data_IF_593354227914
#
_entry.id   IF_593354227914
#
_cell.length_a   1.000
_cell.length_b   1.000
_cell.length_c   1.000
_cell.angle_alpha   90.00
_cell.angle_beta   90.00
_cell.angle_gamma   90.00
#
_symmetry.space_group_name_H-M   'P 1'
#
loop_
_entity.id
_entity.type
_entity.pdbx_description
1 polymer ?
#
# COMPACT_ATOMS: atom_id res chain seq x y z
N UNK A 1 -14.84 -2.57 -19.91
CA UNK A 1 -14.48 -1.83 -18.96
C UNK A 1 -13.45 -2.23 -19.05
N UNK A 2 -12.29 -0.65 -18.84
CA UNK A 2 -11.52 -0.25 -19.04
C UNK A 2 -10.33 -0.22 -17.94
N UNK A 3 -11.18 -0.95 -16.65
CA UNK A 3 -10.32 -0.40 -15.29
C UNK A 3 -10.20 -1.78 -14.75
N UNK A 4 -8.81 -2.89 -14.06
CA UNK A 4 -8.41 -3.83 -13.89
C UNK A 4 -8.40 -3.87 -12.48
N UNK A 5 -8.67 -4.94 -11.52
CA UNK A 5 -8.82 -5.16 -10.06
C UNK A 5 -7.70 -4.25 -9.57
N UNK A 6 -6.57 -4.01 -10.41
CA UNK A 6 -5.12 -3.10 -9.18
C UNK A 6 -5.29 -1.97 -9.74
N UNK A 7 -5.99 -1.57 -10.55
CA UNK A 7 -6.11 0.13 -10.84
C UNK A 7 -7.46 0.43 -10.13
N UNK A 8 -8.09 -0.33 -9.92
CA UNK A 8 -9.50 -0.39 -9.06
C UNK A 8 -9.19 0.05 -7.53
N UNK A 9 -8.76 -1.03 -6.92
CA UNK A 9 -8.00 -1.16 -5.78
C UNK A 9 -7.12 0.07 -5.37
N UNK A 10 -6.57 0.57 -6.14
CA UNK A 10 -5.89 1.86 -5.91
C UNK A 10 -6.52 3.08 -5.95
N UNK A 11 -7.22 3.40 -6.97
CA UNK A 11 -8.37 4.39 -6.88
C UNK A 11 -9.20 4.54 -5.52
N UNK A 12 -9.49 3.46 -5.09
CA UNK A 12 -10.54 3.40 -3.81
C UNK A 12 -9.25 3.88 -2.15
N UNK A 13 -8.28 3.43 -2.63
CA UNK A 13 -7.22 3.50 -1.34
C UNK A 13 -7.08 5.12 -1.74
N UNK A 14 -6.29 5.60 -2.77
CA UNK A 14 -6.36 7.06 -2.99
C UNK A 14 -7.64 7.77 -2.61
N UNK A 15 -8.75 7.55 -2.91
CA UNK A 15 -10.03 8.40 -2.64
C UNK A 15 -9.38 8.76 -0.83
N UNK A 16 -9.77 7.45 -0.13
CA UNK A 16 -9.95 7.65 1.09
C UNK A 16 -8.94 8.36 1.74
N UNK A 17 -7.54 8.62 1.04
CA UNK A 17 -6.47 9.41 1.37
C UNK A 17 -6.44 10.76 1.14
N UNK A 18 -7.06 11.18 0.62
CA UNK A 18 -7.47 12.14 -0.17
C UNK A 18 -8.35 13.05 0.89
N UNK A 19 -9.82 11.97 1.44
CA UNK A 19 -10.69 12.10 2.11
C UNK A 19 -10.13 12.34 3.93
N UNK A 20 -8.61 12.42 3.98
CA UNK A 20 -8.34 12.60 5.41
C UNK A 20 -7.71 11.26 6.20
N UNK A 21 -8.82 10.01 5.69
CA UNK A 21 -8.68 8.58 6.18
C UNK A 21 -7.16 7.99 6.20
N UNK A 22 -6.67 7.80 7.13
CA UNK A 22 -5.23 6.98 6.77
C UNK A 22 -5.17 5.54 6.28
N UNK A 23 -4.46 4.67 5.62
CA UNK A 23 -4.80 3.71 5.16
C UNK A 23 -3.24 3.13 5.27
N UNK A 24 -3.49 1.91 6.19
CA UNK A 24 -2.46 0.86 6.59
C UNK A 24 -2.41 -0.28 5.80
N UNK A 25 -1.10 -0.47 4.50
CA UNK A 25 -1.67 -2.08 3.94
C UNK A 25 -0.19 -3.09 4.31
N UNK A 26 -0.33 -4.12 5.19
CA UNK A 26 0.37 -4.71 5.45
C UNK A 26 0.41 -6.09 5.04
N UNK A 27 1.34 -6.83 4.53
CA UNK A 27 1.47 -8.21 4.24
C UNK A 27 2.81 -8.81 3.44
N UNK A 28 3.30 -10.34 3.10
CA UNK A 28 3.98 -10.71 2.38
C UNK A 28 3.58 -10.82 0.81
N UNK A 29 5.00 -9.67 0.42
CA UNK A 29 5.13 -9.08 -0.61
C UNK A 29 4.07 -8.70 -1.73
N UNK A 30 3.56 -7.49 -0.50
CA UNK A 30 1.85 -6.92 -0.67
C UNK A 30 2.47 -5.52 -1.51
N UNK A 31 3.34 -4.80 -1.30
CA UNK A 31 4.31 -3.30 -1.58
C UNK A 31 4.32 -4.14 -3.58
N UNK A 32 4.64 -5.08 -3.80
CA UNK A 32 4.76 -5.66 -5.38
C UNK A 32 3.29 -5.79 -5.53
N UNK A 33 2.41 -6.55 -4.88
CA UNK A 33 1.43 -7.54 -5.16
C UNK A 33 2.01 -8.99 -5.64
N UNK A 34 1.52 -9.59 -4.85
CA UNK A 34 2.07 -11.27 -5.00
C UNK A 34 1.81 -11.76 -6.30
N UNK A 35 1.19 -11.42 -7.08
CA UNK A 35 0.52 -11.17 -8.71
C UNK A 35 1.13 -10.72 -9.62
N UNK A 36 2.28 -9.22 -9.15
CA UNK A 36 2.89 -8.41 -9.72
C UNK A 36 1.52 -7.29 -9.71
N UNK A 37 0.24 -7.56 -9.69
CA UNK A 37 -1.07 -6.35 -10.15
C UNK A 37 -0.85 -5.09 -8.98
N UNK A 38 -0.26 -4.44 -8.03
CA UNK A 38 -0.39 -3.62 -7.02
C UNK A 38 0.70 -2.64 -7.60
N UNK A 39 1.97 -2.66 -7.57
CA UNK A 39 3.48 -1.80 -8.23
C UNK A 39 2.54 -0.59 -6.88
N UNK A 40 2.50 -1.13 -5.72
CA UNK A 40 1.62 0.38 -4.63
C UNK A 40 3.28 0.87 -4.13
N UNK A 41 4.69 0.16 -4.69
CA UNK A 41 5.88 0.67 -4.68
C UNK A 41 6.68 0.53 -5.70
N UNK A 42 7.17 1.21 -6.45
CA UNK A 42 7.74 1.37 -7.29
C UNK A 42 9.57 1.53 -7.28
N UNK A 43 10.17 0.57 -7.90
CA UNK A 43 11.54 0.62 -7.78
C UNK A 43 12.49 1.43 -8.54
N UNK A 44 13.23 2.13 -8.36
CA UNK A 44 14.03 2.84 -9.34
C UNK A 44 15.27 1.46 -9.71
N UNK A 45 15.83 1.43 -11.00
CA UNK A 45 16.15 0.27 -11.88
C UNK A 45 17.63 0.64 -11.37
N UNK A 46 18.09 1.90 -11.62
CA UNK A 46 19.64 2.96 -11.56
C UNK A 46 19.91 2.82 -9.88
N UNK A 47 19.05 3.42 -9.83
CA UNK A 47 19.42 3.69 -7.95
C UNK A 47 18.87 2.94 -7.33
N UNK A 48 17.91 2.16 -7.09
CA UNK A 48 17.36 1.60 -6.12
C UNK A 48 16.49 2.14 -5.34
N UNK A 49 16.00 2.92 -5.42
CA UNK A 49 15.29 3.71 -4.81
C UNK A 49 13.73 3.47 -4.69
N UNK A 50 12.86 3.37 -3.47
CA UNK A 50 11.86 3.17 -3.56
C UNK A 50 11.16 4.48 -4.03
N UNK A 51 9.62 4.43 -4.66
CA UNK A 51 9.13 5.63 -5.08
C UNK A 51 7.57 4.96 -4.63
N UNK A 52 6.64 5.22 -3.69
CA UNK A 52 5.17 5.29 -3.68
C UNK A 52 4.43 6.01 -4.04
N UNK A 53 3.55 5.88 -5.25
CA UNK A 53 3.16 7.36 -6.15
C UNK A 53 1.52 7.45 -4.95
N UNK A 54 1.05 7.13 -4.31
CA UNK A 54 0.26 7.37 -3.54
C UNK A 54 0.36 7.79 -2.22
N UNK A 55 1.87 8.08 -1.76
CA UNK A 55 2.69 8.72 -0.94
C UNK A 55 2.55 10.50 -1.49
N UNK A 56 1.91 11.26 -2.76
CA UNK A 56 2.38 12.04 -3.34
C UNK A 56 0.80 12.63 -4.18
N UNK A 57 -0.22 12.37 -3.60
CA UNK A 57 -1.50 12.98 -4.19
C UNK A 57 -1.96 14.23 -3.70
N UNK A 58 -1.55 14.93 -2.83
CA UNK A 58 -1.83 15.74 -1.96
C UNK A 58 -1.15 16.06 -0.91
N UNK A 59 -0.95 17.65 -0.49
CA UNK A 59 0.19 17.78 0.82
C UNK A 59 -0.61 17.88 1.58
N UNK A 60 -2.20 18.09 1.78
CA UNK A 60 -2.92 17.32 2.84
C UNK A 60 -3.42 16.27 3.23
N UNK A 61 -3.24 15.47 2.40
CA UNK A 61 -3.47 13.79 2.22
C UNK A 61 -3.20 13.43 3.73
N UNK A 62 -3.89 11.83 3.61
CA UNK A 62 -3.75 11.11 4.98
C UNK A 62 -2.55 10.28 4.60
N UNK A 63 -2.25 9.51 5.46
CA UNK A 63 -0.74 9.33 5.45
C UNK A 63 -1.02 7.56 4.76
N UNK A 64 -0.77 7.25 3.99
CA UNK A 64 -0.19 5.86 3.26
C UNK A 64 0.81 5.44 3.90
N UNK A 65 0.51 3.71 4.39
CA UNK A 65 2.02 3.05 5.07
C UNK A 65 1.70 1.23 4.53
N UNK A 66 2.52 1.61 3.68
CA UNK A 66 2.67 0.24 2.92
C UNK A 66 4.13 -0.73 3.25
N UNK A 67 4.08 -1.81 3.89
CA UNK A 67 5.02 -2.85 4.62
C UNK A 67 4.88 -4.09 3.78
N UNK A 68 6.34 -4.39 3.86
CA UNK A 68 6.48 -6.18 3.40
C UNK A 68 6.41 -6.93 4.76
N UNK A 69 6.19 -7.56 4.94
CA UNK A 69 5.62 -8.55 6.51
C UNK A 69 6.68 -9.36 6.36
N UNK A 70 7.60 -9.70 7.64
CA UNK A 70 8.46 -10.27 7.59
C UNK A 70 7.58 -11.75 7.69
N UNK A 71 8.12 -13.06 7.52
CA UNK A 71 8.07 -14.72 6.95
C UNK A 71 7.25 -15.07 8.02
N UNK A 72 5.97 -14.12 8.55
CA UNK A 72 5.61 -15.19 10.13
C UNK A 72 3.98 -14.56 9.83
N UNK A 73 3.05 -15.28 9.44
CA UNK A 73 1.87 -15.34 9.93
C UNK A 73 1.04 -14.79 10.97
N UNK A 74 1.33 -15.42 11.97
CA UNK A 74 0.98 -15.46 13.43
C UNK A 74 1.00 -14.19 14.12
N UNK A 75 2.45 -13.31 13.88
CA UNK A 75 2.85 -12.41 14.63
C UNK A 75 2.52 -11.17 13.82
N UNK A 76 2.64 -11.13 12.65
CA UNK A 76 1.72 -10.13 12.01
C UNK A 76 0.08 -9.91 11.84
N UNK A 77 -0.57 -10.79 12.32
CA UNK A 77 -2.04 -11.02 12.57
C UNK A 77 -2.28 -10.65 13.83
N UNK A 78 -1.68 -10.54 14.76
CA UNK A 78 -1.69 -9.95 16.01
C UNK A 78 -1.48 -8.45 16.40
N UNK A 79 -0.46 -7.99 15.49
CA UNK A 79 -0.01 -6.58 15.88
C UNK A 79 -0.95 -5.87 14.87
N UNK A 80 -1.80 -6.10 13.47
CA UNK A 80 -2.62 -5.55 12.79
C UNK A 80 -3.96 -5.35 13.79
N UNK A 81 -4.47 -6.40 14.33
CA UNK A 81 -5.53 -6.78 15.39
C UNK A 81 -5.12 -5.51 16.28
N UNK A 82 -4.38 -5.54 17.08
CA UNK A 82 -3.46 -4.61 18.44
C UNK A 82 -3.86 -3.22 17.96
N UNK A 83 -3.30 -2.46 16.40
CA UNK A 83 -3.77 -1.23 16.20
C UNK A 83 -4.82 -1.10 15.35
N UNK A 84 -5.66 -2.25 15.93
CA UNK A 84 -7.18 -1.42 14.77
C UNK A 84 -8.13 -0.91 15.94
N UNK A 85 -7.67 -1.39 17.40
CA UNK A 85 -8.45 -0.85 19.08
C UNK A 85 -8.30 0.21 19.02
#
# INVERSE_FOLDING_TARGET
GTIDWGMGETLAVGSLLLEGVPVRLTGQDSQRGTFGQRHAVVIDRETGDEFTPLLYLSEDQARYNVYNSLLSEYAVMGFEYGYSL
#
